data_IF_178474079624
#
_entry.id   IF_178474079624
#
_cell.length_a   1.000
_cell.length_b   1.000
_cell.length_c   1.000
_cell.angle_alpha   90.00
_cell.angle_beta   90.00
_cell.angle_gamma   90.00
#
_symmetry.space_group_name_H-M   'P 1'
#
loop_
_entity.id
_entity.type
_entity.pdbx_description
1 polymer ?
#
# COMPACT_ATOMS: atom_id res chain seq x y z
N UNK A 1 17.89 17.16 -8.29
CA UNK A 1 16.15 16.37 -8.35
C UNK A 1 16.17 17.05 -10.14
N UNK A 2 14.18 16.85 -10.95
CA UNK A 2 14.70 16.42 -12.47
C UNK A 2 14.24 17.82 -12.74
N UNK A 3 12.79 17.73 -12.00
CA UNK A 3 11.68 18.66 -12.23
C UNK A 3 11.97 20.44 -11.74
N UNK A 4 12.51 20.38 -11.26
CA UNK A 4 12.34 21.80 -10.44
C UNK A 4 12.84 22.98 -11.46
N UNK A 5 14.01 22.33 -12.14
CA UNK A 5 14.57 23.31 -13.31
C UNK A 5 13.74 23.22 -14.16
N UNK A 6 13.20 22.31 -14.54
CA UNK A 6 12.04 22.77 -16.02
C UNK A 6 10.97 23.49 -15.30
N UNK A 7 10.28 23.47 -13.98
CA UNK A 7 9.36 24.34 -13.53
C UNK A 7 10.10 25.55 -13.35
N UNK A 8 11.47 26.31 -13.68
CA UNK A 8 12.03 27.60 -13.68
C UNK A 8 12.03 28.13 -14.99
N UNK A 9 12.25 27.04 -16.20
CA UNK A 9 12.25 27.39 -17.32
C UNK A 9 10.77 27.83 -18.22
N UNK A 10 9.64 26.84 -17.28
CA UNK A 10 8.44 27.33 -18.13
C UNK A 10 7.68 28.49 -16.92
N UNK A 11 8.45 29.29 -16.07
CA UNK A 11 7.79 30.11 -15.40
C UNK A 11 7.00 29.83 -14.24
N UNK A 12 7.30 28.64 -13.82
CA UNK A 12 6.13 28.29 -13.06
C UNK A 12 6.35 28.80 -11.25
N UNK A 13 5.69 29.77 -10.85
CA UNK A 13 5.47 29.94 -9.37
C UNK A 13 4.53 29.29 -9.01
N UNK A 14 5.84 29.29 -7.08
CA UNK A 14 5.32 28.27 -6.54
C UNK A 14 4.99 29.30 -5.09
N UNK A 15 3.84 29.24 -4.93
CA UNK A 15 3.22 29.92 -3.20
C UNK A 15 3.60 29.24 -2.25
N UNK A 16 3.89 29.63 -0.96
CA UNK A 16 3.60 29.04 0.26
C UNK A 16 2.51 28.88 0.64
N UNK A 17 1.70 27.76 0.61
CA UNK A 17 0.29 27.22 1.29
C UNK A 17 0.68 26.71 2.51
N UNK A 18 0.24 27.16 4.04
CA UNK A 18 0.15 25.90 5.24
C UNK A 18 -0.55 24.77 5.25
N UNK A 19 -1.41 24.89 4.05
CA UNK A 19 -2.76 23.97 4.39
C UNK A 19 -2.14 22.21 3.63
N UNK A 20 -0.62 22.44 2.46
CA UNK A 20 0.12 21.70 1.90
C UNK A 20 1.24 20.83 2.73
N UNK A 21 0.88 20.89 4.47
CA UNK A 21 2.18 20.86 5.75
C UNK A 21 0.66 19.78 5.99
N UNK A 22 1.13 18.64 5.63
CA UNK A 22 0.54 17.19 6.05
C UNK A 22 1.81 16.39 7.07
N UNK A 23 1.27 15.57 7.74
CA UNK A 23 1.75 14.61 8.74
C UNK A 23 2.29 13.53 8.07
N UNK A 24 3.35 12.88 8.32
CA UNK A 24 4.18 11.91 7.71
C UNK A 24 5.10 11.06 8.52
N UNK A 25 5.28 9.73 7.72
CA UNK A 25 5.84 8.88 8.46
C UNK A 25 7.48 8.89 7.62
N UNK A 26 8.50 9.30 8.11
CA UNK A 26 9.58 9.60 7.52
C UNK A 26 10.65 7.79 7.72
N UNK A 27 10.76 7.49 8.98
CA UNK A 27 10.96 6.18 9.64
C UNK A 27 10.27 5.30 10.23
N UNK A 28 10.28 4.22 10.51
CA UNK A 28 9.12 2.92 11.21
C UNK A 28 9.01 3.98 12.25
N UNK A 29 7.59 3.87 12.81
CA UNK A 29 6.95 5.04 14.04
C UNK A 29 8.12 6.45 14.39
N UNK A 30 8.37 7.03 13.24
CA UNK A 30 9.07 8.76 13.51
C UNK A 30 8.04 9.54 12.64
N UNK A 31 7.49 9.99 13.33
CA UNK A 31 6.60 11.04 12.25
C UNK A 31 7.48 12.24 12.13
N UNK A 32 6.85 13.29 11.59
CA UNK A 32 7.52 14.14 10.71
C UNK A 32 6.50 15.15 9.74
N UNK A 33 6.75 16.31 9.92
CA UNK A 33 6.05 17.10 8.57
C UNK A 33 6.33 17.17 7.38
N UNK A 34 5.87 16.88 6.34
CA UNK A 34 5.73 16.99 4.81
C UNK A 34 5.17 17.69 3.79
N UNK A 35 5.64 19.23 3.76
CA UNK A 35 5.57 19.67 2.57
C UNK A 35 4.88 18.80 0.96
N UNK A 36 3.64 18.23 1.34
CA UNK A 36 2.86 17.69 0.00
C UNK A 36 2.21 18.51 -0.96
N UNK A 37 3.64 19.11 -1.96
CA UNK A 37 2.99 19.52 -3.06
C UNK A 37 3.33 19.30 -4.96
N UNK A 38 2.68 19.05 -5.48
CA UNK A 38 3.25 18.45 -6.92
C UNK A 38 4.19 19.11 -7.67
N UNK A 39 4.50 20.31 -7.22
CA UNK A 39 6.06 20.93 -8.03
C UNK A 39 7.16 21.02 -7.42
N UNK A 40 6.66 20.44 -5.85
CA UNK A 40 8.09 20.55 -4.87
C UNK A 40 8.66 19.06 -4.79
N UNK A 41 7.80 18.11 -4.72
CA UNK A 41 7.57 17.11 -4.22
C UNK A 41 7.96 16.08 -5.98
N UNK A 42 9.54 15.30 -5.83
CA UNK A 42 9.39 14.98 -7.76
C UNK A 42 8.97 14.17 -7.35
N UNK A 43 8.62 13.06 -6.50
CA UNK A 43 7.29 12.11 -7.21
C UNK A 43 6.39 11.58 -5.55
N UNK A 44 5.05 12.48 -6.15
CA UNK A 44 4.41 12.01 -5.24
C UNK A 44 3.33 10.45 -5.26
N UNK A 45 3.78 9.68 -6.10
CA UNK A 45 3.25 8.45 -6.82
C UNK A 45 1.51 8.52 -6.55
N UNK A 46 0.84 7.37 -6.15
CA UNK A 46 -0.75 7.36 -6.66
C UNK A 46 -0.92 8.15 -4.77
N UNK A 47 -0.68 8.83 -3.58
CA UNK A 47 -1.27 9.28 -2.77
C UNK A 47 -1.61 10.59 -3.25
N UNK A 48 -1.96 11.51 -4.44
CA UNK A 48 -2.91 12.22 -4.79
C UNK A 48 -4.60 11.38 -4.55
N UNK A 49 -4.67 10.17 -5.27
CA UNK A 49 -5.61 9.29 -5.18
C UNK A 49 -5.65 8.38 -3.71
N UNK A 50 -5.21 8.27 -2.82
CA UNK A 50 -5.01 7.53 -1.56
C UNK A 50 -5.19 8.56 -0.85
N UNK A 51 -4.70 9.80 -0.51
CA UNK A 51 -4.66 10.52 0.41
C UNK A 51 -5.03 11.85 0.52
N UNK A 52 -5.70 12.27 -0.95
CA UNK A 52 -5.87 13.51 -1.33
C UNK A 52 -5.57 14.94 -0.34
N UNK A 53 -6.74 14.86 0.44
CA UNK A 53 -7.09 15.80 1.69
C UNK A 53 -6.56 15.13 2.74
N UNK A 54 -6.63 16.32 3.52
CA UNK A 54 -6.78 15.77 5.57
C UNK A 54 -8.00 15.05 6.03
N UNK A 55 -9.04 15.51 5.38
CA UNK A 55 -10.19 15.02 5.56
C UNK A 55 -10.56 12.72 5.05
N UNK A 56 -9.50 12.51 3.93
CA UNK A 56 -9.86 11.47 3.67
C UNK A 56 -8.54 10.56 4.27
N UNK A 57 -7.69 11.05 5.14
CA UNK A 57 -6.61 10.82 6.19
C UNK A 57 -7.54 10.84 7.43
N UNK A 58 -8.39 10.91 7.66
CA UNK A 58 -8.84 10.45 8.82
C UNK A 58 -9.97 9.03 8.73
N UNK A 59 -10.19 8.69 7.56
CA UNK A 59 -11.29 7.58 7.36
C UNK A 59 -10.09 6.61 6.14
N UNK A 60 -8.98 6.58 5.43
CA UNK A 60 -8.54 5.90 4.81
C UNK A 60 -7.11 5.46 5.23
N UNK A 61 -6.77 4.25 5.27
CA UNK A 61 -5.79 2.98 5.78
C UNK A 61 -5.33 2.56 4.51
N UNK A 62 -3.94 2.45 4.58
CA UNK A 62 -3.25 2.00 3.86
C UNK A 62 -2.20 0.52 4.47
N UNK A 63 -1.79 -0.43 3.94
CA UNK A 63 -0.91 -1.26 4.16
C UNK A 63 0.32 -1.16 3.46
N UNK A 64 1.84 -0.67 3.77
CA UNK A 64 2.65 -0.46 3.35
C UNK A 64 3.86 -2.08 3.49
N UNK A 65 4.11 -2.46 2.57
CA UNK A 65 4.84 -3.26 2.91
C UNK A 65 6.54 -3.33 2.39
N UNK A 66 7.59 -3.88 2.62
CA UNK A 66 9.09 -3.83 1.69
C UNK A 66 8.74 -4.24 0.38
N UNK A 67 9.51 -3.78 -0.20
CA UNK A 67 9.87 -3.46 -1.83
C UNK A 67 9.85 -4.74 -2.23
N UNK A 68 10.32 -5.04 -3.16
CA UNK A 68 10.29 -5.91 -3.99
C UNK A 68 12.03 -6.76 -3.93
N UNK A 69 12.80 -5.44 -3.95
CA UNK A 69 14.11 -5.34 -3.95
C UNK A 69 14.75 -5.13 -3.06
N UNK A 70 14.10 -5.06 -1.93
CA UNK A 70 14.79 -5.16 -0.56
C UNK A 70 15.64 -6.49 -0.10
N UNK A 71 16.89 -6.02 0.78
CA UNK A 71 17.29 -7.17 1.03
C UNK A 71 17.28 -7.19 2.49
N UNK A 72 16.07 -6.18 3.03
CA UNK A 72 15.58 -6.76 4.52
C UNK A 72 14.65 -7.45 4.53
N UNK A 73 14.42 -8.47 5.79
CA UNK A 73 13.53 -8.69 6.24
C UNK A 73 12.28 -8.67 5.66
N UNK A 74 11.10 -9.28 5.25
CA UNK A 74 9.41 -8.83 4.83
C UNK A 74 8.90 -8.36 5.93
N UNK A 75 8.62 -7.07 5.63
CA UNK A 75 7.58 -6.13 7.01
C UNK A 75 6.54 -6.02 6.49
N UNK A 76 5.51 -5.42 7.44
CA UNK A 76 4.59 -4.79 7.31
C UNK A 76 3.99 -3.50 8.15
N UNK A 77 3.21 -2.35 7.51
CA UNK A 77 2.88 -1.32 8.63
C UNK A 77 1.70 -0.94 7.94
N UNK A 78 0.84 -0.34 8.76
CA UNK A 78 -0.61 0.28 8.59
C UNK A 78 -0.18 1.27 8.86
N UNK A 79 -0.83 2.26 8.01
CA UNK A 79 -0.94 3.85 8.38
C UNK A 79 -1.76 4.55 7.67
N UNK A 80 -2.59 5.49 8.11
CA UNK A 80 -3.84 6.65 7.63
C UNK A 80 -2.61 7.93 7.20
N UNK A 81 -1.39 8.24 7.30
CA UNK A 81 -1.19 9.27 7.04
C UNK A 81 0.57 9.11 5.47
N UNK A 82 0.46 10.24 4.99
CA UNK A 82 1.70 9.91 4.35
C UNK A 82 3.49 9.33 4.92
N UNK A 83 3.61 8.31 3.65
CA UNK A 83 5.08 7.82 4.57
C UNK A 83 5.72 8.00 3.20
N UNK A 84 7.29 8.23 3.85
CA UNK A 84 8.17 7.37 2.80
C UNK A 84 8.52 7.35 2.20
N UNK A 85 8.83 6.94 0.86
CA UNK A 85 9.56 5.85 -0.26
C UNK A 85 10.09 4.75 0.78
N UNK A 86 11.24 5.44 1.42
CA UNK A 86 12.97 4.86 2.01
C UNK A 86 12.01 4.53 3.52
N UNK A 87 11.08 4.46 3.89
CA UNK A 87 10.44 4.14 5.13
C UNK A 87 10.60 2.63 5.71
N UNK A 88 10.77 1.69 5.09
CA UNK A 88 10.53 0.61 5.11
C UNK A 88 11.67 -0.45 4.46
N UNK A 89 11.93 0.22 3.70
CA UNK A 89 13.30 -0.43 2.48
C UNK A 89 14.03 1.12 1.54
N UNK A 90 15.07 1.43 2.79
CA UNK A 90 15.58 2.41 1.92
C UNK A 90 16.83 2.07 1.46
N UNK A 91 16.79 2.79 0.49
CA UNK A 91 18.29 2.46 -0.71
C UNK A 91 17.54 1.55 -1.94
N UNK A 92 16.56 0.70 -1.68
CA UNK A 92 16.36 -0.49 -2.08
C UNK A 92 14.63 -0.72 -2.37
N UNK A 93 14.64 -0.77 -3.34
CA UNK A 93 13.24 -1.46 -4.26
C UNK A 93 11.63 0.02 -3.35
N UNK A 94 12.05 0.29 -2.70
CA UNK A 94 10.58 1.51 -2.03
C UNK A 94 9.51 0.69 -1.33
N UNK A 95 9.08 1.50 -0.41
CA UNK A 95 7.90 1.16 0.35
C UNK A 95 6.33 1.02 -1.02
N UNK A 96 5.65 -0.41 -0.97
CA UNK A 96 4.70 -0.47 -1.70
C UNK A 96 3.37 -0.53 -0.85
N UNK A 97 2.41 0.21 -1.24
CA UNK A 97 1.33 0.77 -0.39
C UNK A 97 0.04 0.13 -1.10
N UNK A 98 -0.57 -0.27 -0.27
CA UNK A 98 -2.03 -0.96 -1.04
C UNK A 98 -3.07 -0.20 0.35
N UNK A 99 -3.69 0.82 -0.23
CA UNK A 99 -5.18 1.12 0.57
C UNK A 99 -6.11 0.94 0.40
N UNK A 100 -6.81 1.14 1.26
CA UNK A 100 -8.40 0.56 1.24
C UNK A 100 -9.57 1.37 0.39
N UNK A 101 -9.57 2.69 0.75
CA UNK A 101 -10.03 3.12 -0.61
C UNK A 101 -9.10 4.00 -1.78
N UNK A 102 -10.19 4.54 -2.54
CA UNK A 102 -9.06 5.46 -3.42
C UNK A 102 -10.22 6.45 -3.96
N UNK A 103 -9.84 7.64 -4.35
CA UNK A 103 -10.42 9.13 -4.42
C UNK A 103 -10.28 9.57 -5.71
N UNK A 104 -11.00 10.29 -6.04
CA UNK A 104 -10.56 11.35 -6.68
C UNK A 104 -9.87 12.20 -6.65
N UNK A 105 -9.33 13.48 -6.85
CA UNK A 105 -8.09 14.36 -6.79
C UNK A 105 -8.35 15.08 -5.53
N UNK A 106 -10.21 15.67 -5.51
CA UNK A 106 -10.71 16.66 -4.75
C UNK A 106 -10.80 15.83 -3.37
N UNK A 107 -10.63 14.91 -3.29
CA UNK A 107 -11.10 13.70 -1.91
C UNK A 107 -12.76 13.27 -2.31
N UNK A 108 -13.22 13.63 -2.91
CA UNK A 108 -14.46 12.91 -3.73
C UNK A 108 -14.93 11.74 -4.30
N UNK A 109 -15.93 10.96 -4.64
CA UNK A 109 -15.42 9.48 -5.14
C UNK A 109 -15.23 8.62 -4.74
N UNK A 110 -15.07 8.08 -3.11
CA UNK A 110 -14.43 7.37 -2.55
C UNK A 110 -15.29 5.95 -2.59
N UNK A 111 -13.82 5.05 -3.47
CA UNK A 111 -13.91 3.96 -3.67
C UNK A 111 -13.23 3.08 -2.80
N UNK A 112 -13.76 1.57 -2.90
CA UNK A 112 -13.25 0.10 -2.47
C UNK A 112 -12.38 -0.27 -3.04
N UNK A 113 -11.17 -0.09 -3.15
CA UNK A 113 -9.68 -0.46 -3.88
C UNK A 113 -9.80 -2.35 -4.05
N UNK A 114 -10.29 -3.02 -3.17
CA UNK A 114 -10.98 -4.31 -3.16
C UNK A 114 -11.79 -4.39 -4.12
N UNK A 115 -11.71 -5.00 -5.14
CA UNK A 115 -13.03 -5.21 -6.59
C UNK A 115 -13.57 -6.69 -6.28
N UNK A 116 -15.42 -6.58 -6.94
CA UNK A 116 -15.55 -7.82 -6.70
C UNK A 116 -15.38 -8.83 -7.41
N UNK A 117 -14.65 -8.26 -8.65
CA UNK A 117 -13.95 -9.15 -9.41
C UNK A 117 -12.83 -9.85 -8.39
N UNK A 118 -12.03 -8.70 -7.76
CA UNK A 118 -10.90 -9.62 -7.32
C UNK A 118 -11.31 -10.58 -5.74
N UNK A 119 -12.17 -9.74 -5.01
CA UNK A 119 -13.21 -10.68 -4.53
C UNK A 119 -13.69 -12.41 -4.50
N UNK A 120 -14.18 -12.21 -5.52
CA UNK A 120 -14.77 -13.32 -6.30
C UNK A 120 -13.61 -14.12 -6.79
N UNK A 121 -12.68 -14.01 -7.36
CA UNK A 121 -11.09 -14.85 -7.92
C UNK A 121 -10.59 -15.25 -6.18
N UNK A 122 -10.63 -14.20 -5.15
CA UNK A 122 -10.05 -14.98 -4.20
C UNK A 122 -10.78 -16.33 -3.39
N UNK A 123 -12.17 -16.00 -3.30
CA UNK A 123 -12.86 -17.02 -2.71
C UNK A 123 -12.81 -18.39 -3.41
N UNK A 124 -13.05 -17.71 -4.92
CA UNK A 124 -12.92 -19.61 -6.06
C UNK A 124 -11.25 -20.31 -5.47
N UNK A 125 -10.49 -19.31 -5.25
CA UNK A 125 -9.44 -19.81 -5.47
C UNK A 125 -9.37 -20.67 -4.03
N UNK A 126 -9.89 -20.04 -2.87
CA UNK A 126 -10.01 -20.41 -1.39
C UNK A 126 -10.61 -22.17 -1.08
N UNK A 127 -11.97 -21.96 -1.80
CA UNK A 127 -12.60 -22.96 -2.09
C UNK A 127 -11.69 -24.45 -2.62
N UNK A 128 -10.87 -23.85 -3.74
CA UNK A 128 -10.32 -25.08 -4.70
C UNK A 128 -9.04 -25.54 -3.89
N UNK A 129 -8.39 -24.57 -2.92
CA UNK A 129 -7.86 -25.07 -2.34
C UNK A 129 -8.20 -26.31 -1.16
N UNK A 130 -9.01 -25.95 -0.42
CA UNK A 130 -9.95 -26.51 0.48
C UNK A 130 -9.97 -27.87 0.16
N UNK A 131 -10.91 -27.61 -0.94
CA UNK A 131 -11.12 -29.09 -1.72
C UNK A 131 -9.82 -30.41 -2.19
N UNK A 132 -9.06 -29.33 -2.65
CA UNK A 132 -7.58 -30.09 -3.11
C UNK A 132 -7.07 -30.76 -1.43
N UNK A 133 -7.11 -29.91 -0.51
CA UNK A 133 -6.73 -30.66 0.72
C UNK A 133 -7.35 -31.51 1.02
N UNK A 134 -8.63 -31.32 0.94
CA UNK A 134 -9.58 -32.50 1.29
C UNK A 134 -9.52 -34.06 0.77
N UNK A 135 -9.36 -33.61 -0.60
CA UNK A 135 -9.32 -34.65 -1.42
C UNK A 135 -7.94 -35.37 -1.27
N UNK A 136 -6.53 -35.06 -1.04
CA UNK A 136 -5.50 -35.60 -1.05
C UNK A 136 -5.43 -36.20 0.29
N UNK A 137 -5.96 -35.69 1.28
CA UNK A 137 -6.16 -36.07 2.85
C UNK A 137 -6.69 -37.31 2.63
N UNK A 138 -7.70 -37.78 2.05
CA UNK A 138 -9.00 -38.96 2.11
C UNK A 138 -7.69 -39.56 0.84
N UNK A 139 -7.29 -39.26 0.03
CA UNK A 139 -6.24 -40.31 -0.34
C UNK A 139 -4.84 -41.00 0.90
N UNK A 140 -4.28 -40.12 1.54
CA UNK A 140 -3.79 -40.79 2.55
C UNK A 140 -4.40 -41.97 3.07
N UNK A 141 -5.55 -41.33 3.95
CA UNK A 141 -6.38 -41.99 4.55
C UNK A 141 -6.69 -43.59 4.29
N UNK A 142 -7.06 -43.63 2.93
CA UNK A 142 -7.14 -44.81 2.38
C UNK A 142 -5.95 -45.89 1.97
N UNK A 143 -4.77 -44.39 1.71
CA UNK A 143 -3.44 -46.05 2.10
C UNK A 143 -3.01 -46.22 3.11
N UNK A 144 -3.53 -45.68 4.46
CA UNK A 144 -3.08 -46.61 5.23
C UNK A 144 -3.18 -47.63 5.97
N UNK A 145 -2.47 -48.47 6.65
CA UNK A 145 -2.71 -49.96 6.53
C UNK A 145 -3.73 -49.84 7.93
N UNK A 146 -4.54 -50.82 8.06
CA UNK A 146 -5.39 -51.32 9.07
C UNK A 146 -4.68 -52.27 10.05
N UNK A 147 -5.19 -50.96 11.59
CA UNK A 147 -4.45 -51.73 12.54
C UNK A 147 -4.96 -52.66 13.24
N UNK A 148 -4.08 -53.80 13.15
CA UNK A 148 -5.10 -54.86 14.23
C UNK A 148 -4.98 -54.84 15.71
N UNK A 149 -5.79 -54.83 16.21
CA UNK A 149 -6.02 -54.66 17.56
C UNK A 149 -5.31 -56.54 18.02
N UNK A 150 -4.18 -56.36 18.50
CA UNK A 150 -3.48 -57.63 19.34
C UNK A 150 -4.97 -58.26 20.44
#
# INVERSE_FOLDING_TARGET
SGDLKEHLTRGITVKFDPNKIRKSIYRPFTKSFLYFDQHLNNRRYQFPQILPTIETEKENQFIGITGLSSEKPFSVIISNVLIDLNMLSPGTGGVRCFPFYTYDKDGSNRQENITDWALKQYIIRLIGQIITVSLETMKIVKSLPILRHT
#
